data_IF_003037685863
#
_entry.id   IF_003037685863
#
_cell.length_a   1.000
_cell.length_b   1.000
_cell.length_c   1.000
_cell.angle_alpha   90.00
_cell.angle_beta   90.00
_cell.angle_gamma   90.00
#
_symmetry.space_group_name_H-M   'P 1'
#
loop_
_entity.id
_entity.type
_entity.pdbx_description
1 polymer ?
#
# COMPACT_ATOMS: atom_id res chain seq x y z
N UNK A 1 -21.90 6.98 13.46
CA UNK A 1 -21.12 6.97 12.36
C UNK A 1 -19.60 7.57 13.18
N UNK A 2 -18.73 6.77 13.50
CA UNK A 2 -17.24 7.25 13.86
C UNK A 2 -16.15 7.41 12.49
N UNK A 3 -15.50 8.43 12.64
CA UNK A 3 -14.35 9.08 11.75
C UNK A 3 -12.96 9.18 12.67
N UNK A 4 -12.29 7.59 12.15
CA UNK A 4 -11.38 7.33 12.45
C UNK A 4 -10.11 8.16 11.59
N UNK A 5 -8.72 8.97 12.17
CA UNK A 5 -8.07 9.61 11.06
C UNK A 5 -6.91 8.37 11.77
N UNK A 6 -5.72 7.78 10.26
CA UNK A 6 -4.82 6.95 10.18
C UNK A 6 -3.96 8.16 9.63
N UNK A 7 -2.88 8.40 10.35
CA UNK A 7 -1.54 9.08 9.76
C UNK A 7 -1.12 8.26 8.73
N UNK A 8 -0.11 8.92 7.80
CA UNK A 8 0.75 8.57 6.52
C UNK A 8 1.59 7.58 7.42
N UNK A 9 2.17 6.08 6.59
CA UNK A 9 2.84 5.21 7.14
C UNK A 9 4.16 5.56 5.65
N UNK A 10 5.10 6.03 6.12
CA UNK A 10 6.30 6.10 5.26
C UNK A 10 6.04 6.35 3.48
N UNK A 11 6.07 6.11 2.92
CA UNK A 11 6.35 6.36 1.32
C UNK A 11 4.89 5.94 0.81
N UNK A 12 3.85 4.88 1.36
CA UNK A 12 3.94 3.63 0.75
C UNK A 12 2.00 3.61 1.14
N UNK A 13 1.95 3.94 2.24
CA UNK A 13 0.70 4.60 3.22
C UNK A 13 -0.02 6.04 3.33
N UNK A 14 -0.77 6.39 2.27
CA UNK A 14 -1.25 8.32 2.77
C UNK A 14 -2.28 8.02 3.99
N UNK A 15 -1.93 9.19 4.77
CA UNK A 15 -2.93 9.55 5.66
C UNK A 15 -4.36 9.56 4.87
N UNK A 16 -5.22 8.91 5.94
CA UNK A 16 -6.98 8.81 5.61
C UNK A 16 -7.75 8.08 6.51
N UNK A 17 -8.83 8.43 6.15
CA UNK A 17 -10.29 8.14 7.15
C UNK A 17 -10.69 7.39 7.21
N UNK A 18 -10.91 6.75 7.95
CA UNK A 18 -11.70 5.72 8.16
C UNK A 18 -13.25 6.02 8.60
N UNK A 19 -13.99 5.67 7.68
CA UNK A 19 -15.56 5.48 8.27
C UNK A 19 -16.27 4.27 8.94
N UNK A 20 -16.76 4.28 9.94
CA UNK A 20 -16.97 3.30 10.60
C UNK A 20 -18.75 3.60 10.48
N UNK A 21 -19.44 2.74 10.58
CA UNK A 21 -21.02 2.54 11.16
C UNK A 21 -20.90 1.30 12.25
N UNK A 22 -21.20 1.65 13.66
CA UNK A 22 -20.98 0.46 14.61
C UNK A 22 -19.63 0.00 14.36
N UNK A 23 -19.94 -1.17 14.72
CA UNK A 23 -18.27 -1.99 14.46
C UNK A 23 -17.44 -1.90 12.71
N UNK A 24 -18.28 -1.70 12.16
CA UNK A 24 -18.24 -2.45 10.54
C UNK A 24 -17.24 -0.69 9.88
N UNK A 25 -16.22 -1.13 9.16
CA UNK A 25 -15.48 -0.23 8.10
C UNK A 25 -16.09 0.08 6.58
N UNK A 26 -16.94 1.06 6.59
CA UNK A 26 -17.48 0.98 5.51
C UNK A 26 -17.13 1.83 4.34
N UNK A 27 -16.36 2.80 4.56
CA UNK A 27 -15.51 3.73 3.70
C UNK A 27 -14.11 4.14 3.99
N UNK A 28 -13.35 4.42 3.57
CA UNK A 28 -11.75 4.85 3.49
C UNK A 28 -12.21 6.12 2.76
N UNK A 29 -11.14 7.13 3.16
CA UNK A 29 -11.22 8.59 2.76
C UNK A 29 -9.36 8.54 2.07
N UNK A 30 -8.91 8.87 1.01
CA UNK A 30 -7.58 8.63 1.02
C UNK A 30 -6.94 10.58 0.68
N UNK A 31 -6.18 10.97 1.47
CA UNK A 31 -5.11 12.10 0.98
C UNK A 31 -4.12 11.22 -0.35
N UNK A 32 -4.26 12.17 -1.25
CA UNK A 32 -2.97 11.61 -2.75
C UNK A 32 -2.07 11.65 -2.29
N UNK A 33 -1.28 10.85 -2.05
CA UNK A 33 0.68 11.08 -2.22
C UNK A 33 1.18 10.49 -3.32
N UNK A 34 0.49 10.36 -4.26
CA UNK A 34 0.53 10.39 -5.95
C UNK A 34 -0.11 10.92 -6.60
N UNK A 35 -0.27 10.30 -7.75
CA UNK A 35 -1.31 10.94 -9.01
C UNK A 35 -2.14 9.41 -9.08
N UNK A 36 -3.06 9.19 -7.82
CA UNK A 36 -3.62 7.99 -8.20
C UNK A 36 -4.98 7.95 -9.08
N UNK A 37 -4.91 6.82 -10.15
CA UNK A 37 -5.91 6.49 -11.00
C UNK A 37 -7.59 6.08 -10.23
N UNK A 38 -8.49 7.11 -10.82
CA UNK A 38 -9.92 7.24 -10.24
C UNK A 38 -10.61 6.47 -11.16
N UNK A 39 -11.90 6.22 -10.48
CA UNK A 39 -13.34 6.18 -11.63
C UNK A 39 -14.22 6.95 -11.08
N UNK A 40 -15.24 7.66 -11.92
CA UNK A 40 -16.46 9.09 -11.20
C UNK A 40 -17.21 8.04 -11.27
N UNK A 41 -18.47 7.91 -10.11
CA UNK A 41 -19.69 7.52 -9.50
C UNK A 41 -20.45 8.85 -9.70
N UNK A 42 -21.67 8.45 -10.02
CA UNK A 42 -22.71 9.36 -9.83
C UNK A 42 -23.80 8.96 -8.39
N UNK A 43 -23.40 9.30 -7.19
CA UNK A 43 -24.17 8.71 -6.15
C UNK A 43 -25.01 10.12 -5.54
N UNK A 44 -26.60 9.54 -5.90
CA UNK A 44 -27.84 11.15 -5.74
C UNK A 44 -27.56 12.27 -6.31
N UNK A 45 -27.02 12.08 -7.23
CA UNK A 45 -26.43 13.48 -8.33
C UNK A 45 -25.09 14.18 -8.11
N UNK A 46 -24.26 13.54 -6.65
CA UNK A 46 -23.10 14.01 -6.56
C UNK A 46 -21.88 13.31 -7.30
N UNK A 47 -21.10 13.48 -7.90
CA UNK A 47 -19.87 13.03 -8.23
C UNK A 47 -18.99 12.81 -7.32
N UNK A 48 -18.26 11.67 -6.94
CA UNK A 48 -17.76 10.66 -6.16
C UNK A 48 -16.66 10.03 -6.73
N UNK A 49 -15.20 10.52 -6.66
CA UNK A 49 -14.15 9.75 -7.41
C UNK A 49 -13.79 8.22 -6.29
N UNK A 50 -13.71 7.69 -6.98
CA UNK A 50 -13.38 6.04 -6.66
C UNK A 50 -12.10 5.42 -7.11
N UNK A 51 -11.12 4.83 -6.16
CA UNK A 51 -9.61 4.33 -6.67
C UNK A 51 -10.17 3.23 -7.73
N UNK A 52 -9.13 3.16 -8.69
CA UNK A 52 -9.47 2.22 -9.86
C UNK A 52 -9.06 1.06 -8.85
N UNK A 53 -9.67 -0.30 -9.37
CA UNK A 53 -8.90 -1.79 -8.81
C UNK A 53 -7.63 -1.86 -8.66
N UNK A 54 -6.35 -1.31 -9.40
CA UNK A 54 -5.13 -1.30 -9.54
C UNK A 54 -4.79 -0.40 -7.96
N UNK A 55 -5.31 0.91 -7.77
CA UNK A 55 -5.19 1.77 -6.96
C UNK A 55 -5.17 0.89 -5.60
N UNK A 56 -6.72 0.54 -5.40
CA UNK A 56 -7.55 0.11 -4.54
C UNK A 56 -6.26 -1.31 -4.22
N UNK A 57 -6.06 -2.02 -4.95
CA UNK A 57 -5.04 -3.44 -4.75
C UNK A 57 -3.68 -3.02 -4.17
N UNK A 58 -3.08 -2.29 -4.71
CA UNK A 58 -1.40 -1.28 -4.12
C UNK A 58 -1.84 -1.08 -3.00
N UNK A 59 -2.90 -0.42 -2.59
CA UNK A 59 -3.45 0.16 -0.78
C UNK A 59 -3.33 -1.06 -0.16
N UNK A 60 -3.73 -2.03 -0.52
CA UNK A 60 -4.12 -3.26 0.70
C UNK A 60 -2.79 -3.76 1.08
N UNK A 61 -1.99 -3.88 -0.49
CA UNK A 61 -0.75 -5.03 -0.36
C UNK A 61 0.37 -3.96 0.66
N UNK A 62 0.18 -2.30 0.23
CA UNK A 62 0.51 -1.85 1.30
C UNK A 62 0.36 -1.75 2.82
N UNK A 63 -0.71 -1.88 3.00
CA UNK A 63 -1.26 -1.88 4.24
C UNK A 63 -0.57 -3.53 5.18
N UNK A 64 -0.75 -4.43 4.21
CA UNK A 64 0.26 -5.54 4.72
C UNK A 64 1.41 -5.53 4.70
N UNK A 65 2.09 -4.20 4.08
CA UNK A 65 3.84 -4.23 4.23
C UNK A 65 4.35 -3.81 5.59
N UNK A 66 3.45 -2.47 5.48
CA UNK A 66 3.57 -1.68 6.50
C UNK A 66 3.28 -1.98 8.31
N UNK A 67 2.82 -3.37 8.35
CA UNK A 67 2.88 -4.58 9.30
C UNK A 67 2.75 -3.52 10.62
N UNK A 68 1.67 -2.50 10.44
CA UNK A 68 0.91 -1.41 11.86
C UNK A 68 0.12 -2.60 12.44
N UNK A 69 0.26 -2.22 13.53
CA UNK A 69 -0.77 -2.86 14.40
C UNK A 69 -2.31 -2.95 13.88
N UNK A 70 -3.18 -1.66 13.72
CA UNK A 70 -4.37 -1.75 13.21
C UNK A 70 -4.61 -2.50 12.08
N UNK A 71 -3.35 -2.91 10.83
CA UNK A 71 -4.00 -3.78 10.29
C UNK A 71 -3.48 -5.20 10.07
N UNK A 72 -2.21 -4.81 11.35
CA UNK A 72 -1.78 -6.72 11.30
C UNK A 72 -3.38 -7.77 12.11
N UNK A 73 -3.92 -6.96 12.84
CA UNK A 73 -4.91 -7.41 13.33
C UNK A 73 -6.16 -8.04 12.50
N UNK A 74 -6.44 -7.50 11.10
CA UNK A 74 -7.05 -7.99 9.93
C UNK A 74 -6.04 -8.09 9.03
N UNK A 75 -5.59 -8.59 9.01
CA UNK A 75 -4.50 -9.10 7.82
C UNK A 75 -5.09 -10.21 6.82
N UNK A 76 -5.46 -11.30 7.59
CA UNK A 76 -6.72 -12.35 6.62
C UNK A 76 -7.52 -11.46 5.57
N UNK A 77 -8.28 -10.62 6.60
CA UNK A 77 -9.04 -9.62 6.14
C UNK A 77 -8.83 -9.13 4.42
N UNK A 78 -7.64 -8.45 4.85
CA UNK A 78 -7.25 -7.49 4.16
C UNK A 78 -6.16 -8.32 2.24
N UNK A 79 -5.87 -9.60 3.24
CA UNK A 79 -5.44 -10.59 2.15
C UNK A 79 -6.33 -11.65 0.96
N UNK A 80 -7.96 -11.19 1.91
CA UNK A 80 -8.75 -11.92 1.49
C UNK A 80 -9.27 -10.54 0.00
N UNK A 81 -9.50 -9.28 0.62
CA UNK A 81 -9.73 -8.48 -0.52
C UNK A 81 -8.67 -8.31 -1.16
N UNK A 82 -7.85 -8.08 -0.99
CA UNK A 82 -6.48 -8.40 -1.99
C UNK A 82 -7.19 -9.05 -3.11
N UNK A 83 -6.71 -10.66 -2.54
CA UNK A 83 -7.61 -11.49 -3.61
C UNK A 83 -8.75 -11.27 -4.28
N UNK A 84 -9.62 -10.73 -3.64
CA UNK A 84 -10.87 -10.92 -4.40
C UNK A 84 -10.51 -9.47 -5.63
N UNK A 85 -9.82 -8.85 -5.69
CA UNK A 85 -9.85 -7.12 -6.26
C UNK A 85 -8.93 -8.13 -7.60
N UNK A 86 -7.97 -9.14 -7.53
CA UNK A 86 -6.63 -9.39 -7.97
C UNK A 86 -7.81 -10.44 -9.07
N UNK A 87 -8.73 -11.15 -8.69
CA UNK A 87 -9.00 -12.31 -9.56
C UNK A 87 -10.63 -11.28 -9.98
N UNK A 88 -11.02 -10.15 -9.73
CA UNK A 88 -11.63 -9.12 -10.42
C UNK A 88 -11.05 -8.68 -11.68
N UNK A 89 -9.67 -8.69 -11.61
CA UNK A 89 -8.75 -7.67 -12.17
C UNK A 89 -8.54 -8.89 -13.08
N UNK A 90 -7.94 -10.03 -13.20
CA UNK A 90 -7.79 -10.95 -13.66
C UNK A 90 -9.07 -11.50 -15.46
N UNK A 91 -10.07 -11.57 -14.02
CA UNK A 91 -11.17 -11.81 -15.15
C UNK A 91 -12.03 -10.83 -16.14
N UNK A 92 -11.47 -9.47 -16.01
CA UNK A 92 -11.79 -8.27 -16.71
C UNK A 92 -10.49 -7.86 -17.27
N UNK A 93 -9.52 -8.63 -17.60
CA UNK A 93 -7.96 -8.33 -18.02
C UNK A 93 -8.27 -7.41 -20.00
N UNK A 94 -9.15 -7.67 -20.64
CA UNK A 94 -9.24 -7.19 -21.50
C UNK A 94 -10.55 -6.52 -21.53
N UNK A 95 -11.02 -6.32 -21.41
CA UNK A 95 -12.53 -5.55 -20.72
C UNK A 95 -12.96 -4.69 -20.12
N UNK A 96 -12.87 -3.42 -20.37
CA UNK A 96 -13.26 -2.36 -19.22
C UNK A 96 -14.50 -2.13 -19.00
N UNK A 97 -15.43 -3.21 -18.65
CA UNK A 97 -16.90 -3.38 -18.57
C UNK A 97 -17.43 -3.37 -16.76
N UNK A 98 -18.58 -2.92 -16.43
CA UNK A 98 -18.78 -2.49 -15.25
C UNK A 98 -18.51 -1.44 -14.42
N UNK A 99 -18.75 -1.32 -13.45
CA UNK A 99 -18.97 0.17 -12.83
C UNK A 99 -17.53 0.88 -12.18
N UNK A 100 -16.95 -0.09 -11.81
CA UNK A 100 -15.59 0.22 -12.02
C UNK A 100 -14.12 -0.60 -12.62
N UNK A 101 -13.87 0.97 -13.37
CA UNK A 101 -13.24 0.33 -14.85
C UNK A 101 -11.41 -0.01 -13.66
N UNK A 102 -10.72 -1.17 -14.62
CA UNK A 102 -9.29 -1.49 -13.67
C UNK A 102 -8.41 -0.37 -14.19
N UNK A 103 -8.49 0.18 -15.54
CA UNK A 103 -7.66 1.31 -15.83
C UNK A 103 -8.69 2.63 -16.14
N UNK A 104 -7.60 4.07 -15.95
CA UNK A 104 -8.42 5.41 -16.02
C UNK A 104 -7.10 5.62 -16.46
N UNK A 105 -7.31 6.58 -17.51
CA UNK A 105 -6.07 7.89 -17.94
C UNK A 105 -6.27 8.66 -17.02
N UNK A 106 -7.71 9.24 -16.42
CA UNK A 106 -7.53 10.00 -15.13
C UNK A 106 -7.09 10.09 -14.03
N UNK A 107 -6.33 11.11 -13.39
CA UNK A 107 -5.39 10.63 -11.66
C UNK A 107 -5.68 11.57 -11.29
N UNK A 108 -5.80 11.54 -9.80
CA UNK A 108 -6.37 12.76 -8.76
C UNK A 108 -5.08 12.66 -7.90
N UNK A 109 -4.37 13.92 -7.85
CA UNK A 109 -2.88 14.14 -6.86
C UNK A 109 -1.95 14.22 -7.90
N UNK A 110 -0.91 14.78 -6.91
CA UNK A 110 0.29 15.13 -7.56
C UNK A 110 1.08 14.48 -7.73
N UNK A 111 1.83 14.11 -8.77
CA UNK A 111 3.06 13.35 -9.38
C UNK A 111 4.81 14.05 -8.86
N UNK A 112 5.09 13.75 -7.77
CA UNK A 112 6.02 14.32 -7.48
C UNK A 112 7.62 14.00 -9.09
N UNK A 113 8.10 15.09 -8.97
CA UNK A 113 9.47 14.71 -10.31
C UNK A 113 10.52 14.60 -9.38
N UNK A 114 11.19 13.77 -10.57
CA UNK A 114 12.23 13.06 -9.80
C UNK A 114 13.12 13.90 -8.89
N UNK A 115 13.57 15.04 -9.15
CA UNK A 115 13.98 16.06 -8.24
C UNK A 115 13.10 16.10 -6.97
N UNK A 116 12.17 16.34 -7.36
CA UNK A 116 11.50 16.51 -5.85
C UNK A 116 11.19 15.28 -5.20
N UNK A 117 11.65 13.95 -5.38
CA UNK A 117 11.42 12.54 -5.06
C UNK A 117 12.85 12.76 -4.63
N UNK A 118 13.99 12.86 -5.02
CA UNK A 118 15.57 12.79 -4.31
C UNK A 118 15.81 13.86 -3.34
N UNK A 119 15.42 15.16 -3.62
CA UNK A 119 14.83 15.68 -2.45
C UNK A 119 14.53 15.70 -1.19
N UNK A 120 13.18 14.74 -1.17
CA UNK A 120 12.57 14.44 -0.31
C UNK A 120 13.00 13.79 0.33
N UNK A 121 13.80 12.42 -0.41
CA UNK A 121 14.42 11.12 0.33
C UNK A 121 16.00 11.78 0.88
N UNK A 122 17.00 12.83 0.59
CA UNK A 122 17.73 12.99 1.04
C UNK A 122 17.31 14.21 2.19
N UNK A 123 16.35 14.97 2.85
CA UNK A 123 15.78 15.29 3.20
C UNK A 123 15.56 14.37 4.69
N UNK A 124 14.76 13.05 4.58
CA UNK A 124 14.23 11.70 5.05
C UNK A 124 15.71 11.14 5.38
N UNK A 125 16.54 11.23 4.99
CA UNK A 125 17.86 10.33 4.92
C UNK A 125 18.95 11.25 5.84
N UNK A 126 18.83 12.60 6.14
CA UNK A 126 19.28 13.18 7.42
C UNK A 126 18.35 13.23 8.28
N UNK A 127 17.10 13.18 8.55
CA UNK A 127 16.28 13.17 9.78
C UNK A 127 16.37 11.85 10.34
N UNK A 128 16.66 10.76 9.87
CA UNK A 128 16.49 9.57 10.21
C UNK A 128 18.52 8.82 10.34
N UNK A 129 19.18 9.96 10.34
CA UNK A 129 21.10 9.69 10.01
C UNK A 129 20.87 9.08 11.66
N UNK A 130 21.23 7.57 11.91
CA UNK A 130 21.73 6.54 13.12
C UNK A 130 20.27 5.91 13.54
N UNK A 131 19.48 6.14 13.31
CA UNK A 131 18.50 5.74 12.64
C UNK A 131 18.24 4.18 11.90
N UNK A 132 19.05 4.17 11.23
CA UNK A 132 19.42 2.94 10.10
C UNK A 132 19.11 1.58 10.83
N UNK A 133 18.27 0.77 9.97
CA UNK A 133 17.56 -0.23 10.35
C UNK A 133 16.58 -0.55 11.89
N UNK A 134 15.91 0.76 11.84
CA UNK A 134 14.76 0.96 12.81
C UNK A 134 13.57 0.69 12.10
N UNK A 135 12.45 0.52 12.42
CA UNK A 135 11.03 0.26 11.36
C UNK A 135 11.17 1.40 11.02
N UNK A 136 11.35 2.57 11.74
CA UNK A 136 11.05 3.88 11.27
C UNK A 136 11.60 4.18 9.85
N UNK A 137 13.24 3.90 10.05
CA UNK A 137 13.94 3.96 8.54
C UNK A 137 13.22 3.54 7.70
N UNK A 138 12.83 1.98 7.98
CA UNK A 138 13.04 0.76 6.72
C UNK A 138 11.71 1.49 6.52
N UNK A 139 10.37 2.31 7.01
CA UNK A 139 9.22 2.89 6.11
C UNK A 139 9.53 3.71 4.98
N UNK A 140 10.60 4.64 5.35
CA UNK A 140 11.14 5.23 4.34
C UNK A 140 12.22 4.74 3.27
N UNK A 141 13.15 3.70 3.64
CA UNK A 141 13.71 3.36 2.71
C UNK A 141 13.88 1.91 2.57
N UNK A 142 12.64 1.13 1.61
CA UNK A 142 12.44 0.48 1.81
C UNK A 142 13.83 -0.34 0.88
N UNK A 143 13.96 -1.72 1.61
CA UNK A 143 15.36 -2.68 0.54
C UNK A 143 14.32 -3.78 0.24
N UNK A 144 14.88 -4.32 -0.75
CA UNK A 144 14.49 -5.87 -1.12
C UNK A 144 15.82 -6.59 -0.81
N UNK A 145 15.54 -7.41 0.58
CA UNK A 145 16.37 -8.48 1.08
C UNK A 145 15.73 -9.64 0.69
N UNK A 146 15.90 -10.08 -0.46
CA UNK A 146 15.92 -11.82 -0.50
C UNK A 146 16.16 -12.46 0.78
N UNK A 147 15.06 -13.26 1.34
CA UNK A 147 15.40 -14.45 1.95
C UNK A 147 16.96 -15.01 1.25
N UNK A 148 18.24 -15.26 1.66
CA UNK A 148 19.04 -15.83 1.63
C UNK A 148 18.81 -17.58 2.17
N UNK A 149 18.50 -17.89 1.26
CA UNK A 149 18.00 -19.23 1.43
C UNK A 149 18.86 -20.25 2.73
N UNK A 150 17.91 -20.78 3.65
CA UNK A 150 18.95 -21.65 4.58
C UNK A 150 19.35 -22.84 3.98
N UNK A 151 19.43 -22.93 2.65
CA UNK A 151 20.62 -24.07 1.79
C UNK A 151 22.14 -23.42 2.01
N UNK A 152 22.26 -22.34 2.29
CA UNK A 152 23.77 -22.42 2.59
C UNK A 152 24.26 -22.08 4.18
N UNK A 153 23.44 -21.97 4.85
CA UNK A 153 23.86 -22.45 6.34
C UNK A 153 23.79 -23.87 6.75
N UNK A 154 23.03 -24.51 5.70
CA UNK A 154 23.14 -26.28 6.03
C UNK A 154 24.67 -26.39 5.40
N UNK A 155 25.02 -26.30 4.06
CA UNK A 155 26.24 -26.70 3.85
C UNK A 155 27.27 -26.48 4.48
N UNK A 156 27.17 -25.03 5.02
CA UNK A 156 28.35 -24.69 5.98
C UNK A 156 28.52 -25.38 7.74
N UNK A 157 27.48 -25.99 7.69
CA UNK A 157 27.34 -26.77 9.17
C UNK A 157 27.31 -28.29 8.94
N UNK A 158 27.41 -28.87 7.83
CA UNK A 158 27.63 -30.14 7.43
C UNK A 158 29.20 -30.29 6.82
N UNK A 159 29.87 -29.31 6.63
CA UNK A 159 31.36 -29.17 6.23
C UNK A 159 32.07 -29.07 7.38
N UNK A 160 31.27 -28.78 8.35
CA UNK A 160 32.04 -28.66 10.20
C UNK A 160 31.67 -29.88 10.26
N UNK A 161 30.99 -30.77 10.58
CA UNK A 161 30.89 -32.01 10.90
C UNK A 161 31.54 -33.35 10.44
N UNK A 162 32.25 -32.82 9.44
CA UNK A 162 33.33 -33.75 8.60
C UNK A 162 34.80 -33.47 8.58
N UNK A 163 35.41 -32.68 9.63
CA UNK A 163 36.59 -32.43 9.58
C UNK A 163 36.78 -33.06 11.23
#
# INVERSE_FOLDING_TARGET
CKVIKHERAGEIVPEHYEIKVGKDTIAFIYKPIACHSYNVLFLKGQKVKVATIDTMLSFYLAFLYTNRPYYTEFSDRILCMSKFLFDVQQKNRLSQTGLLKRFSITCYGHQASVEEMRAEKAAKHKELNGKKGTPEYNEYFLSYKPEEKDEKKKEKNENKKSK
#
